data_IF_267288126394
#
_entry.id   IF_267288126394
#
_cell.length_a   1.000
_cell.length_b   1.000
_cell.length_c   1.000
_cell.angle_alpha   90.00
_cell.angle_beta   90.00
_cell.angle_gamma   90.00
#
_symmetry.space_group_name_H-M   'P 1'
#
loop_
_entity.id
_entity.type
_entity.pdbx_description
1 polymer ?
2 non-polymer ?
3 non-polymer ?
4 water ?
#
# COMPACT_ATOMS: atom_id res chain seq x y z
N UNK A 5 10.17 -26.82 -20.08
CA UNK A 5 9.80 -25.49 -19.61
C UNK A 5 8.27 -25.30 -19.48
N UNK A 6 7.90 -24.40 -18.58
CA UNK A 6 6.52 -24.21 -18.19
C UNK A 6 5.74 -23.53 -19.34
N UNK A 7 4.52 -23.98 -19.59
CA UNK A 7 3.74 -23.29 -20.62
C UNK A 7 2.49 -22.70 -19.97
N UNK A 8 2.38 -21.36 -19.94
CA UNK A 8 1.21 -20.75 -19.31
C UNK A 8 -0.09 -21.16 -20.01
N UNK A 9 -1.24 -21.12 -19.29
CA UNK A 9 -2.52 -21.37 -19.96
C UNK A 9 -2.73 -20.43 -21.14
N UNK A 10 -3.42 -20.88 -22.20
CA UNK A 10 -3.70 -19.92 -23.30
C UNK A 10 -4.69 -18.80 -22.95
N UNK A 11 -5.53 -18.98 -21.93
CA UNK A 11 -6.44 -17.89 -21.56
C UNK A 11 -6.82 -18.01 -20.09
N UNK A 12 -7.36 -16.93 -19.53
CA UNK A 12 -7.78 -16.87 -18.12
C UNK A 12 -8.83 -15.77 -17.96
N UNK A 13 -9.35 -15.63 -16.75
CA UNK A 13 -10.21 -14.52 -16.42
C UNK A 13 -9.38 -13.43 -15.71
N UNK A 14 -9.60 -12.17 -16.09
CA UNK A 14 -8.98 -11.03 -15.45
C UNK A 14 -9.98 -9.86 -15.43
N UNK A 15 -9.74 -8.88 -14.57
CA UNK A 15 -10.55 -7.65 -14.56
C UNK A 15 -9.78 -6.55 -15.26
N UNK A 16 -10.46 -5.82 -16.12
CA UNK A 16 -9.82 -4.80 -16.88
C UNK A 16 -10.82 -3.65 -17.08
N UNK A 17 -10.45 -2.69 -17.91
CA UNK A 17 -11.39 -1.68 -18.38
C UNK A 17 -11.48 -1.84 -19.91
N UNK A 18 -12.69 -1.82 -20.46
CA UNK A 18 -12.83 -1.96 -21.92
C UNK A 18 -12.52 -0.66 -22.71
N UNK A 19 -12.91 -0.60 -23.99
CA UNK A 19 -12.73 0.63 -24.79
C UNK A 19 -13.84 1.66 -24.54
N UNK A 20 -14.73 1.40 -23.59
CA UNK A 20 -15.82 2.33 -23.30
C UNK A 20 -15.82 2.80 -21.84
N UNK A 21 -14.62 2.90 -21.28
CA UNK A 21 -14.42 3.22 -19.87
C UNK A 21 -15.36 2.45 -18.91
N UNK A 22 -15.49 1.15 -19.11
CA UNK A 22 -16.23 0.31 -18.15
C UNK A 22 -15.35 -0.80 -17.59
N UNK A 23 -15.46 -0.98 -16.28
CA UNK A 23 -14.80 -2.08 -15.57
C UNK A 23 -15.47 -3.39 -16.03
N UNK A 24 -14.66 -4.34 -16.50
CA UNK A 24 -15.16 -5.51 -17.21
C UNK A 24 -14.51 -6.80 -16.75
N UNK A 25 -15.31 -7.80 -16.45
CA UNK A 25 -14.79 -9.17 -16.31
C UNK A 25 -14.45 -9.73 -17.72
N UNK A 26 -13.18 -10.03 -17.92
CA UNK A 26 -12.68 -10.52 -19.20
C UNK A 26 -12.34 -12.02 -19.09
N UNK A 27 -13.13 -12.87 -19.74
CA UNK A 27 -12.96 -14.31 -19.62
C UNK A 27 -12.04 -14.95 -20.64
N UNK A 28 -11.43 -14.14 -21.50
CA UNK A 28 -10.45 -14.66 -22.44
C UNK A 28 -9.15 -13.90 -22.37
N UNK A 29 -8.78 -13.41 -21.18
CA UNK A 29 -7.56 -12.63 -20.97
C UNK A 29 -6.32 -13.49 -21.22
N UNK A 30 -5.22 -12.87 -21.67
CA UNK A 30 -3.99 -13.65 -21.79
C UNK A 30 -3.34 -13.95 -20.44
N UNK A 31 -2.41 -14.92 -20.41
CA UNK A 31 -1.56 -15.17 -19.28
C UNK A 31 -0.15 -14.65 -19.53
N UNK A 32 0.48 -14.06 -18.49
CA UNK A 32 1.82 -13.56 -18.66
C UNK A 32 2.87 -14.65 -18.92
N UNK A 33 3.95 -14.22 -19.56
CA UNK A 33 5.14 -15.05 -19.70
C UNK A 33 5.82 -15.14 -18.35
N UNK A 34 6.60 -16.19 -18.14
CA UNK A 34 7.34 -16.36 -16.90
C UNK A 34 8.72 -15.75 -17.07
N UNK A 35 9.02 -14.64 -16.34
CA UNK A 35 10.39 -14.12 -16.34
C UNK A 35 11.34 -15.07 -15.58
N UNK A 36 12.60 -15.11 -15.99
CA UNK A 36 13.57 -16.04 -15.38
C UNK A 36 13.85 -15.69 -13.91
N UNK A 37 13.64 -14.43 -13.54
CA UNK A 37 13.90 -14.02 -12.16
C UNK A 37 12.63 -13.84 -11.34
N UNK A 38 11.50 -14.35 -11.84
CA UNK A 38 10.26 -14.29 -11.07
C UNK A 38 9.64 -15.68 -10.90
N UNK A 39 8.50 -15.74 -10.22
CA UNK A 39 7.74 -16.99 -10.11
C UNK A 39 6.33 -16.77 -10.65
N UNK A 40 5.65 -17.88 -10.95
CA UNK A 40 4.32 -17.84 -11.55
C UNK A 40 3.35 -18.14 -10.45
N UNK A 41 2.32 -17.30 -10.34
CA UNK A 41 1.38 -17.37 -9.21
C UNK A 41 -0.03 -17.66 -9.66
N UNK A 42 -0.63 -18.73 -9.14
CA UNK A 42 -2.08 -18.89 -9.22
C UNK A 42 -2.70 -18.14 -8.06
N UNK A 43 -3.39 -17.04 -8.38
CA UNK A 43 -3.95 -16.09 -7.42
C UNK A 43 -5.08 -16.74 -6.60
N UNK A 44 -4.97 -16.66 -5.27
CA UNK A 44 -5.99 -17.21 -4.41
C UNK A 44 -6.84 -16.12 -3.74
N UNK A 45 -6.23 -14.99 -3.40
CA UNK A 45 -6.96 -13.89 -2.78
C UNK A 45 -6.41 -12.55 -3.25
N UNK A 46 -7.27 -11.52 -3.31
CA UNK A 46 -6.84 -10.18 -3.69
C UNK A 46 -7.43 -9.17 -2.73
N UNK A 47 -6.80 -8.01 -2.60
CA UNK A 47 -7.40 -6.93 -1.82
C UNK A 47 -7.73 -5.80 -2.75
N UNK A 48 -8.79 -5.07 -2.39
CA UNK A 48 -9.23 -3.90 -3.14
C UNK A 48 -8.61 -2.62 -2.54
N UNK A 49 -8.09 -1.76 -3.40
CA UNK A 49 -7.51 -0.48 -2.98
C UNK A 49 -8.23 0.67 -3.69
N UNK A 50 -8.36 1.85 -3.03
CA UNK A 50 -8.94 2.99 -3.75
C UNK A 50 -8.25 3.25 -5.09
N UNK A 51 -6.94 3.00 -5.19
CA UNK A 51 -6.24 3.26 -6.46
C UNK A 51 -6.85 2.46 -7.63
N UNK A 52 -7.35 1.25 -7.33
CA UNK A 52 -8.00 0.42 -8.38
C UNK A 52 -9.20 1.14 -8.95
N UNK A 53 -10.01 1.72 -8.07
CA UNK A 53 -11.25 2.42 -8.47
C UNK A 53 -10.97 3.69 -9.28
N UNK A 54 -9.75 4.20 -9.21
CA UNK A 54 -9.44 5.44 -9.90
C UNK A 54 -8.81 5.19 -11.26
N UNK A 55 -8.59 3.93 -11.62
CA UNK A 55 -8.04 3.60 -12.95
C UNK A 55 -9.14 3.68 -13.98
N UNK A 56 -9.39 4.90 -14.45
CA UNK A 56 -10.44 5.24 -15.40
C UNK A 56 -10.07 6.47 -16.21
N UNK A 57 -10.83 6.77 -17.26
CA UNK A 57 -10.56 7.91 -18.12
C UNK A 57 -9.13 7.84 -18.59
N UNK A 58 -8.41 8.97 -18.53
CA UNK A 58 -7.00 9.00 -18.95
C UNK A 58 -6.10 8.07 -18.15
N UNK A 59 -6.56 7.67 -16.97
CA UNK A 59 -5.75 6.81 -16.11
C UNK A 59 -5.82 5.34 -16.51
N UNK A 60 -6.83 4.97 -17.28
CA UNK A 60 -6.98 3.57 -17.72
C UNK A 60 -6.23 3.25 -19.01
N UNK A 61 -5.67 2.03 -19.06
CA UNK A 61 -5.22 1.44 -20.32
C UNK A 61 -6.19 0.31 -20.66
N UNK A 62 -6.99 0.48 -21.71
CA UNK A 62 -7.95 -0.57 -22.05
C UNK A 62 -7.25 -1.91 -22.20
N UNK A 63 -7.82 -2.96 -21.64
CA UNK A 63 -7.34 -4.36 -21.80
C UNK A 63 -6.09 -4.67 -20.98
N UNK A 64 -5.64 -3.72 -20.17
CA UNK A 64 -4.55 -3.93 -19.23
C UNK A 64 -5.16 -4.38 -17.87
N UNK A 65 -4.45 -5.17 -17.07
CA UNK A 65 -5.12 -5.78 -15.90
C UNK A 65 -5.15 -4.82 -14.72
N UNK A 66 -6.23 -4.84 -13.96
CA UNK A 66 -6.34 -4.04 -12.76
C UNK A 66 -5.79 -4.82 -11.56
N UNK A 67 -5.56 -4.11 -10.46
CA UNK A 67 -5.24 -4.72 -9.18
C UNK A 67 -3.77 -4.69 -8.78
N UNK A 68 -3.57 -4.35 -7.52
CA UNK A 68 -2.25 -4.21 -6.92
C UNK A 68 -1.96 -5.42 -6.01
N UNK A 69 -2.88 -5.73 -5.08
CA UNK A 69 -2.62 -6.64 -3.96
C UNK A 69 -3.02 -8.09 -4.22
N UNK A 70 -2.08 -9.03 -4.26
CA UNK A 70 -2.44 -10.43 -4.48
C UNK A 70 -1.75 -11.35 -3.47
N UNK A 71 -2.30 -12.56 -3.30
CA UNK A 71 -1.65 -13.67 -2.60
C UNK A 71 -2.03 -14.94 -3.32
N UNK A 72 -1.07 -15.84 -3.54
CA UNK A 72 -1.38 -17.08 -4.22
C UNK A 72 -0.39 -18.20 -4.05
N UNK A 73 -0.51 -19.21 -4.93
CA UNK A 73 0.31 -20.41 -4.86
C UNK A 73 1.30 -20.38 -6.01
N UNK A 74 2.56 -20.70 -5.71
CA UNK A 74 3.56 -20.75 -6.78
C UNK A 74 3.37 -22.01 -7.64
N UNK A 75 3.20 -21.83 -8.95
CA UNK A 75 2.98 -22.99 -9.84
C UNK A 75 4.15 -23.30 -10.76
N UNK A 76 5.13 -22.39 -10.79
CA UNK A 76 6.30 -22.48 -11.67
C UNK A 76 7.30 -21.45 -11.16
N UNK A 77 8.59 -21.75 -11.26
CA UNK A 77 9.67 -20.94 -10.71
C UNK A 77 10.67 -20.60 -11.81
N UNK A 78 10.94 -19.32 -12.00
CA UNK A 78 11.91 -18.85 -12.96
C UNK A 78 13.27 -19.48 -12.70
N UNK A 79 14.00 -19.74 -13.78
CA UNK A 79 15.26 -20.48 -13.66
C UNK A 79 16.36 -19.82 -12.80
N UNK A 80 16.31 -18.51 -12.64
CA UNK A 80 17.28 -17.77 -11.83
C UNK A 80 16.82 -17.48 -10.40
N UNK A 81 15.74 -18.14 -9.94
CA UNK A 81 15.16 -17.81 -8.65
C UNK A 81 15.63 -18.84 -7.64
N UNK A 82 16.05 -18.37 -6.46
CA UNK A 82 16.49 -19.26 -5.41
C UNK A 82 15.51 -19.17 -4.24
N UNK A 83 15.46 -20.23 -3.43
CA UNK A 83 14.74 -20.21 -2.16
C UNK A 83 13.22 -20.21 -2.26
N UNK A 84 12.70 -20.45 -3.47
CA UNK A 84 11.27 -20.68 -3.65
C UNK A 84 11.06 -21.99 -4.42
N UNK A 85 10.13 -22.81 -3.93
CA UNK A 85 9.76 -24.11 -4.48
C UNK A 85 8.38 -24.04 -5.11
N UNK A 86 8.11 -24.85 -6.14
CA UNK A 86 6.74 -24.98 -6.64
C UNK A 86 5.87 -25.43 -5.47
N UNK A 87 4.66 -24.87 -5.38
CA UNK A 87 3.73 -25.14 -4.26
C UNK A 87 3.89 -24.23 -3.04
N UNK A 88 4.92 -23.37 -3.00
CA UNK A 88 5.05 -22.35 -1.93
C UNK A 88 3.89 -21.35 -1.99
N UNK A 89 3.67 -20.59 -0.93
CA UNK A 89 2.67 -19.50 -0.97
C UNK A 89 3.39 -18.15 -0.95
N UNK A 90 2.95 -17.21 -1.78
CA UNK A 90 3.58 -15.89 -1.82
C UNK A 90 2.52 -14.80 -1.76
N UNK A 91 2.93 -13.60 -1.37
CA UNK A 91 2.09 -12.41 -1.49
C UNK A 91 2.90 -11.22 -1.99
N UNK A 92 2.27 -10.25 -2.63
CA UNK A 92 3.08 -9.17 -3.17
C UNK A 92 2.22 -8.18 -3.87
N UNK A 93 2.86 -7.18 -4.47
CA UNK A 93 2.17 -6.14 -5.23
C UNK A 93 2.44 -6.24 -6.72
N UNK A 94 1.42 -5.90 -7.49
CA UNK A 94 1.57 -5.69 -8.92
C UNK A 94 1.47 -4.20 -9.23
N UNK A 95 1.85 -3.86 -10.46
CA UNK A 95 1.87 -2.46 -10.87
C UNK A 95 0.77 -2.31 -11.90
N UNK A 96 -0.42 -1.95 -11.42
CA UNK A 96 -1.62 -2.04 -12.24
C UNK A 96 -1.65 -1.05 -13.40
N UNK A 97 -2.04 -1.61 -14.56
CA UNK A 97 -2.31 -0.86 -15.78
C UNK A 97 -1.10 -0.19 -16.38
N UNK A 98 0.00 -0.95 -16.45
CA UNK A 98 1.24 -0.49 -17.06
C UNK A 98 1.24 -0.99 -18.50
N UNK A 99 1.16 -0.07 -19.47
CA UNK A 99 0.93 -0.38 -20.87
C UNK A 99 2.04 -1.24 -21.48
N UNK A 100 3.19 -1.26 -20.81
CA UNK A 100 4.31 -2.09 -21.23
C UNK A 100 4.11 -3.56 -20.77
N UNK A 101 3.30 -3.75 -19.72
CA UNK A 101 3.03 -5.07 -19.14
C UNK A 101 1.51 -5.26 -18.86
N UNK A 102 0.68 -5.22 -19.93
CA UNK A 102 -0.76 -5.17 -19.70
C UNK A 102 -1.28 -6.52 -19.16
N UNK A 103 -0.46 -7.57 -19.25
CA UNK A 103 -0.85 -8.89 -18.75
C UNK A 103 -0.43 -9.18 -17.30
N UNK A 104 -0.02 -8.12 -16.58
CA UNK A 104 0.35 -8.22 -15.17
C UNK A 104 -0.58 -7.32 -14.35
N UNK A 105 -1.35 -7.93 -13.45
CA UNK A 105 -2.22 -7.21 -12.54
C UNK A 105 -2.66 -8.23 -11.51
N UNK A 106 -2.92 -7.79 -10.29
CA UNK A 106 -3.40 -8.70 -9.24
C UNK A 106 -4.76 -9.34 -9.52
N UNK A 107 -5.61 -8.63 -10.27
CA UNK A 107 -6.98 -9.12 -10.52
C UNK A 107 -6.97 -10.04 -11.72
N UNK A 108 -6.31 -11.18 -11.55
CA UNK A 108 -6.23 -12.17 -12.61
C UNK A 108 -6.07 -13.53 -11.94
N UNK A 109 -6.34 -14.61 -12.68
CA UNK A 109 -6.24 -15.97 -12.11
C UNK A 109 -4.78 -16.37 -11.95
N UNK A 110 -3.96 -15.87 -12.87
CA UNK A 110 -2.49 -16.12 -12.98
C UNK A 110 -1.70 -14.84 -13.19
N UNK A 111 -0.75 -14.61 -12.29
CA UNK A 111 0.12 -13.45 -12.45
C UNK A 111 1.55 -13.93 -12.24
N UNK A 112 2.51 -12.99 -12.33
CA UNK A 112 3.89 -13.28 -11.96
C UNK A 112 4.26 -12.29 -10.87
N UNK A 113 5.23 -12.66 -10.05
CA UNK A 113 5.77 -11.78 -9.05
C UNK A 113 6.52 -10.65 -9.76
N UNK A 114 6.66 -9.49 -9.11
CA UNK A 114 7.26 -8.30 -9.76
C UNK A 114 8.36 -7.70 -8.88
N UNK A 115 9.50 -7.40 -9.51
CA UNK A 115 10.72 -6.93 -8.82
C UNK A 115 11.03 -7.89 -7.70
N UNK A 116 11.27 -7.36 -6.51
CA UNK A 116 11.36 -8.19 -5.30
C UNK A 116 10.37 -7.62 -4.27
N UNK A 117 9.27 -7.11 -4.81
CA UNK A 117 8.15 -6.56 -4.04
C UNK A 117 7.16 -7.72 -3.75
N UNK A 118 7.67 -8.73 -3.07
CA UNK A 118 6.89 -9.89 -2.69
C UNK A 118 7.67 -10.68 -1.67
N UNK A 119 6.99 -11.65 -1.07
CA UNK A 119 7.56 -12.46 -0.01
C UNK A 119 6.77 -13.76 0.10
N UNK A 120 7.36 -14.74 0.80
CA UNK A 120 6.64 -15.96 1.15
C UNK A 120 5.66 -15.64 2.28
N UNK A 121 4.45 -16.15 2.19
CA UNK A 121 3.43 -15.94 3.21
C UNK A 121 3.88 -16.70 4.44
N UNK A 122 3.93 -16.05 5.62
CA UNK A 122 4.23 -16.82 6.84
C UNK A 122 3.27 -18.00 7.10
N UNK A 123 3.78 -19.10 7.67
CA UNK A 123 2.95 -20.30 7.90
C UNK A 123 1.58 -20.05 8.60
N UNK A 124 1.55 -19.10 9.54
CA UNK A 124 0.35 -18.78 10.30
C UNK A 124 -0.67 -17.82 9.67
N UNK A 125 -0.35 -17.26 8.51
CA UNK A 125 -1.28 -16.37 7.84
C UNK A 125 -2.03 -17.04 6.69
N UNK A 126 -3.30 -16.69 6.54
CA UNK A 126 -4.12 -17.15 5.40
C UNK A 126 -3.84 -16.31 4.19
N UNK A 127 -4.29 -16.77 3.01
CA UNK A 127 -4.23 -15.99 1.74
C UNK A 127 -4.86 -14.59 1.87
N UNK A 128 -6.00 -14.54 2.53
CA UNK A 128 -6.75 -13.29 2.77
C UNK A 128 -6.00 -12.32 3.66
N UNK A 129 -5.47 -12.80 4.76
CA UNK A 129 -4.63 -11.95 5.63
C UNK A 129 -3.42 -11.41 4.87
N UNK A 130 -2.78 -12.26 4.07
CA UNK A 130 -1.59 -11.86 3.33
C UNK A 130 -1.90 -10.85 2.21
N UNK A 131 -3.04 -11.02 1.54
CA UNK A 131 -3.41 -10.20 0.38
C UNK A 131 -3.69 -8.75 0.80
N UNK A 132 -4.01 -8.59 2.07
CA UNK A 132 -4.39 -7.31 2.66
C UNK A 132 -3.16 -6.40 2.87
N UNK A 133 -1.95 -6.97 2.77
CA UNK A 133 -0.73 -6.31 3.21
C UNK A 133 0.14 -5.53 2.20
N UNK A 134 0.29 -6.01 0.94
CA UNK A 134 1.30 -5.43 0.03
C UNK A 134 1.27 -3.89 -0.31
N UNK A 135 0.12 -3.32 -0.68
CA UNK A 135 0.08 -1.90 -0.98
C UNK A 135 0.35 -1.11 0.34
N UNK A 136 -0.14 -1.64 1.46
CA UNK A 136 0.12 -1.05 2.77
C UNK A 136 1.59 -0.97 3.11
N UNK A 137 2.27 -2.12 3.05
CA UNK A 137 3.70 -2.18 3.30
C UNK A 137 4.47 -1.20 2.40
N UNK A 138 4.14 -1.24 1.11
CA UNK A 138 4.83 -0.47 0.12
C UNK A 138 4.62 1.02 0.34
N UNK A 139 3.37 1.41 0.61
CA UNK A 139 3.03 2.83 0.76
C UNK A 139 3.67 3.39 2.04
N UNK A 140 3.62 2.60 3.12
CA UNK A 140 4.22 2.99 4.41
C UNK A 140 5.73 3.24 4.27
N UNK A 141 6.42 2.35 3.56
CA UNK A 141 7.84 2.54 3.29
C UNK A 141 8.15 3.76 2.43
N UNK A 142 7.38 4.00 1.36
CA UNK A 142 7.62 5.20 0.57
C UNK A 142 7.38 6.45 1.39
N UNK A 143 6.38 6.44 2.26
CA UNK A 143 6.09 7.63 3.08
C UNK A 143 7.21 7.90 4.10
N UNK A 144 7.68 6.85 4.77
CA UNK A 144 8.77 7.02 5.73
C UNK A 144 10.04 7.53 5.01
N UNK A 145 10.34 6.94 3.85
CA UNK A 145 11.45 7.38 3.01
C UNK A 145 11.33 8.87 2.70
N UNK A 146 10.15 9.29 2.26
CA UNK A 146 9.94 10.69 1.91
C UNK A 146 10.02 11.65 3.11
N UNK A 147 9.52 11.21 4.26
CA UNK A 147 9.57 11.99 5.49
C UNK A 147 11.00 12.11 6.02
N UNK A 148 11.92 11.28 5.51
CA UNK A 148 13.29 11.20 6.02
C UNK A 148 13.38 10.39 7.30
N UNK A 149 12.53 9.38 7.47
CA UNK A 149 12.59 8.54 8.66
C UNK A 149 13.15 7.16 8.32
N UNK A 150 14.12 6.65 9.11
CA UNK A 150 14.68 5.32 8.76
C UNK A 150 13.70 4.19 8.99
N UNK A 151 13.77 3.19 8.11
CA UNK A 151 13.02 1.95 8.28
C UNK A 151 13.38 1.24 9.56
N UNK A 152 12.45 0.47 10.12
CA UNK A 152 12.76 -0.35 11.29
C UNK A 152 13.87 -1.36 11.01
N UNK A 153 14.56 -1.76 12.08
CA UNK A 153 15.43 -2.91 12.01
C UNK A 153 14.58 -4.20 12.15
N UNK A 154 14.82 -5.19 11.27
CA UNK A 154 14.09 -6.44 11.46
C UNK A 154 14.67 -7.23 12.65
N UNK A 155 15.84 -6.83 13.14
CA UNK A 155 16.43 -7.45 14.34
C UNK A 155 15.52 -7.20 15.57
N UNK A 156 15.60 -6.08 16.30
CA UNK A 156 16.80 -5.40 16.80
C UNK A 156 16.47 -5.41 18.30
N UNK A 157 15.40 -6.13 18.61
CA UNK A 157 14.97 -6.43 19.98
C UNK A 157 14.62 -5.18 20.79
N UNK A 158 14.47 -4.08 20.06
CA UNK A 158 13.44 -3.05 20.26
C UNK A 158 13.82 -1.61 19.97
N UNK A 159 12.80 -0.75 19.72
CA UNK A 159 12.96 0.47 18.93
C UNK A 159 14.07 1.38 19.46
N UNK A 160 14.74 2.12 18.55
CA UNK A 160 15.70 3.13 18.95
C UNK A 160 15.10 4.08 19.98
N UNK A 161 15.96 4.64 20.81
CA UNK A 161 15.59 5.62 21.83
C UNK A 161 15.92 7.01 21.28
N UNK A 162 15.08 7.98 21.61
CA UNK A 162 15.35 9.36 21.21
C UNK A 162 15.53 10.31 22.39
N UNK A 163 16.40 11.30 22.17
CA UNK A 163 16.53 12.53 22.98
C UNK A 163 15.29 12.90 23.78
N UNK A 164 14.25 13.31 23.04
CA UNK A 164 12.90 13.57 23.55
C UNK A 164 11.93 12.89 22.58
N UNK A 165 10.64 12.80 22.94
CA UNK A 165 9.69 12.19 21.98
C UNK A 165 9.68 12.89 20.61
N UNK A 166 9.68 12.08 19.56
CA UNK A 166 9.62 12.61 18.20
C UNK A 166 8.26 12.19 17.64
N UNK A 167 7.37 13.18 17.54
CA UNK A 167 6.00 12.92 17.12
C UNK A 167 5.87 12.90 15.61
N UNK A 168 4.97 12.08 15.10
CA UNK A 168 4.59 12.12 13.68
C UNK A 168 3.07 12.20 13.63
N UNK A 169 2.55 13.26 13.00
CA UNK A 169 1.12 13.35 12.83
C UNK A 169 0.70 12.43 11.67
N UNK A 170 -0.35 11.65 11.89
CA UNK A 170 -0.93 10.85 10.81
C UNK A 170 -2.38 11.24 10.66
N UNK A 171 -2.67 12.04 9.64
CA UNK A 171 -4.03 12.50 9.35
C UNK A 171 -4.73 11.39 8.59
N UNK A 172 -5.77 10.82 9.20
CA UNK A 172 -6.45 9.64 8.66
C UNK A 172 -5.87 8.36 9.24
N UNK A 173 -5.86 8.27 10.56
CA UNK A 173 -5.23 7.13 11.23
C UNK A 173 -5.99 5.81 11.21
N UNK A 174 -7.20 5.79 10.65
CA UNK A 174 -7.93 4.53 10.46
C UNK A 174 -7.80 3.98 9.01
N UNK A 175 -7.12 4.73 8.14
CA UNK A 175 -6.92 4.28 6.76
C UNK A 175 -6.05 3.01 6.75
N UNK A 176 -6.23 2.17 5.74
CA UNK A 176 -5.35 1.01 5.50
C UNK A 176 -3.86 1.39 5.56
N UNK A 177 -3.48 2.48 4.91
CA UNK A 177 -2.07 2.90 4.91
C UNK A 177 -1.58 3.25 6.33
N UNK A 178 -2.36 4.02 7.08
CA UNK A 178 -1.96 4.49 8.41
C UNK A 178 -1.76 3.36 9.39
N UNK A 179 -2.64 2.37 9.39
CA UNK A 179 -2.52 1.31 10.43
C UNK A 179 -1.22 0.52 10.27
N UNK A 180 -0.78 0.31 9.03
CA UNK A 180 0.56 -0.29 8.75
C UNK A 180 1.71 0.71 9.00
N UNK A 181 1.53 1.96 8.58
CA UNK A 181 2.58 2.96 8.80
C UNK A 181 2.85 3.17 10.30
N UNK A 182 1.79 3.24 11.12
CA UNK A 182 1.95 3.56 12.55
C UNK A 182 2.73 2.49 13.30
N UNK A 183 2.53 1.22 12.93
CA UNK A 183 3.32 0.11 13.49
C UNK A 183 4.78 0.27 13.11
N UNK A 184 5.02 0.60 11.84
CA UNK A 184 6.41 0.77 11.39
C UNK A 184 7.08 1.97 12.07
N UNK A 185 6.33 3.08 12.22
CA UNK A 185 6.87 4.28 12.88
C UNK A 185 7.30 3.97 14.30
N UNK A 186 6.45 3.24 15.03
CA UNK A 186 6.75 2.82 16.40
C UNK A 186 7.99 1.92 16.48
N UNK A 187 8.11 0.99 15.54
CA UNK A 187 9.27 0.10 15.53
C UNK A 187 10.58 0.86 15.27
N UNK A 188 10.48 2.02 14.63
CA UNK A 188 11.62 2.91 14.36
C UNK A 188 11.87 3.94 15.50
N UNK A 189 11.04 3.87 16.54
CA UNK A 189 11.20 4.78 17.69
C UNK A 189 10.40 6.07 17.70
N UNK A 190 9.56 6.28 16.69
CA UNK A 190 8.69 7.49 16.61
C UNK A 190 7.35 7.29 17.30
N UNK A 191 6.71 8.40 17.67
CA UNK A 191 5.40 8.37 18.35
C UNK A 191 4.34 8.98 17.44
N UNK A 192 3.52 8.13 16.81
CA UNK A 192 2.41 8.60 15.99
C UNK A 192 1.27 9.16 16.83
N UNK A 193 0.74 10.28 16.38
CA UNK A 193 -0.52 10.78 16.91
C UNK A 193 -1.50 10.87 15.72
N UNK A 194 -2.73 10.39 15.92
CA UNK A 194 -3.62 10.20 14.79
C UNK A 194 -4.94 10.97 14.90
N UNK A 195 -5.53 11.25 13.74
CA UNK A 195 -6.88 11.80 13.65
C UNK A 195 -7.74 10.86 12.82
N UNK A 196 -8.98 10.63 13.27
CA UNK A 196 -9.91 9.76 12.54
C UNK A 196 -11.28 9.89 13.21
N UNK A 197 -12.25 9.04 12.86
CA UNK A 197 -13.57 9.11 13.49
C UNK A 197 -13.53 8.31 14.75
N UNK A 198 -14.29 8.73 15.80
CA UNK A 198 -14.36 8.09 17.13
C UNK A 198 -14.53 6.58 17.15
N UNK A 199 -15.31 6.02 16.24
CA UNK A 199 -15.54 4.57 16.24
C UNK A 199 -14.27 3.77 15.83
N UNK A 200 -13.31 4.42 15.21
CA UNK A 200 -12.02 3.81 14.90
C UNK A 200 -10.90 4.20 15.86
N UNK A 201 -11.23 4.91 16.94
CA UNK A 201 -10.19 5.22 17.95
C UNK A 201 -9.43 4.00 18.47
N UNK A 202 -10.12 2.92 18.82
CA UNK A 202 -9.46 1.75 19.41
C UNK A 202 -8.53 1.07 18.40
N UNK A 203 -8.97 1.02 17.14
CA UNK A 203 -8.16 0.51 16.04
C UNK A 203 -6.87 1.32 15.91
N UNK A 204 -6.97 2.66 15.91
CA UNK A 204 -5.77 3.51 15.79
C UNK A 204 -4.76 3.27 16.94
N UNK A 205 -5.27 3.23 18.16
CA UNK A 205 -4.42 2.96 19.33
C UNK A 205 -3.78 1.55 19.29
N UNK A 206 -4.54 0.56 18.82
CA UNK A 206 -4.00 -0.81 18.75
C UNK A 206 -2.87 -0.91 17.72
N UNK A 207 -2.86 0.04 16.78
CA UNK A 207 -1.88 0.03 15.69
C UNK A 207 -0.71 1.01 15.89
N UNK A 208 -0.64 1.64 17.06
CA UNK A 208 0.54 2.42 17.43
C UNK A 208 0.35 3.88 17.77
N UNK A 209 -0.84 4.45 17.54
CA UNK A 209 -1.10 5.85 17.88
C UNK A 209 -1.03 6.07 19.40
N UNK A 210 -0.23 7.05 19.81
CA UNK A 210 -0.13 7.41 21.22
C UNK A 210 -1.41 8.10 21.67
N UNK A 211 -1.93 8.97 20.84
CA UNK A 211 -3.19 9.59 21.13
C UNK A 211 -3.95 9.66 19.82
N UNK A 212 -5.27 9.63 19.90
CA UNK A 212 -6.07 9.74 18.70
C UNK A 212 -7.15 10.82 18.95
N UNK A 213 -7.43 11.60 17.91
CA UNK A 213 -8.37 12.70 17.99
C UNK A 213 -9.39 12.63 16.86
N UNK A 214 -10.60 13.11 17.15
CA UNK A 214 -11.61 13.27 16.11
C UNK A 214 -11.16 14.44 15.22
N UNK A 215 -11.00 14.21 13.92
CA UNK A 215 -10.56 15.25 13.00
C UNK A 215 -11.59 16.38 12.86
N UNK A 216 -12.84 16.12 13.22
CA UNK A 216 -13.84 17.17 13.19
C UNK A 216 -13.76 18.17 14.36
N UNK A 217 -12.99 17.88 15.41
CA UNK A 217 -12.99 18.70 16.65
C UNK A 217 -12.54 20.17 16.41
N UNK A 218 -13.30 21.14 16.99
CA UNK A 218 -12.94 22.54 16.77
C UNK A 218 -11.56 22.90 17.28
N UNK A 219 -10.78 23.58 16.44
CA UNK A 219 -9.42 24.04 16.79
C UNK A 219 -8.50 22.91 17.22
N UNK A 220 -8.73 21.72 16.66
CA UNK A 220 -7.86 20.57 16.93
C UNK A 220 -6.38 20.85 16.62
N UNK A 221 -6.10 21.62 15.56
CA UNK A 221 -4.69 21.95 15.25
C UNK A 221 -3.97 22.66 16.44
N UNK A 222 -4.69 23.52 17.17
CA UNK A 222 -4.15 24.09 18.40
C UNK A 222 -3.88 22.99 19.45
N UNK A 223 -4.85 22.11 19.66
CA UNK A 223 -4.66 20.94 20.51
C UNK A 223 -3.38 20.16 20.16
N UNK A 224 -3.20 19.84 18.88
CA UNK A 224 -2.01 19.12 18.45
C UNK A 224 -0.74 19.97 18.62
N UNK A 225 -0.76 21.26 18.24
CA UNK A 225 0.41 22.10 18.44
C UNK A 225 0.77 22.06 19.92
N UNK A 226 -0.21 22.19 20.81
CA UNK A 226 0.10 22.17 22.25
C UNK A 226 0.75 20.86 22.67
N UNK A 227 0.17 19.76 22.20
CA UNK A 227 0.61 18.41 22.57
C UNK A 227 2.04 18.19 22.12
N UNK A 228 2.39 18.72 20.95
CA UNK A 228 3.73 18.47 20.35
C UNK A 228 4.74 19.59 20.64
N UNK A 229 4.40 20.42 21.62
CA UNK A 229 5.29 21.52 22.09
C UNK A 229 5.65 22.47 20.96
N UNK A 230 4.70 22.65 20.05
CA UNK A 230 4.89 23.54 18.92
C UNK A 230 6.14 23.22 18.11
N UNK A 231 6.50 21.94 18.13
CA UNK A 231 7.65 21.47 17.36
C UNK A 231 7.41 20.17 16.55
N UNK A 232 6.19 20.03 16.03
CA UNK A 232 5.84 18.89 15.17
C UNK A 232 6.53 19.09 13.85
N UNK A 233 7.41 18.15 13.49
CA UNK A 233 8.16 18.30 12.23
C UNK A 233 7.78 17.33 11.12
N UNK A 234 6.86 16.43 11.41
CA UNK A 234 6.44 15.38 10.46
C UNK A 234 4.91 15.25 10.38
N UNK A 235 4.34 15.42 9.18
CA UNK A 235 2.91 15.17 8.95
C UNK A 235 2.68 14.31 7.73
N UNK A 236 2.04 13.17 7.99
CA UNK A 236 1.70 12.21 6.94
C UNK A 236 0.21 12.29 6.71
N UNK A 237 -0.17 12.76 5.53
CA UNK A 237 -1.57 12.96 5.20
C UNK A 237 -2.09 11.78 4.37
N UNK A 238 -2.91 10.95 5.02
CA UNK A 238 -3.47 9.76 4.34
C UNK A 238 -4.87 9.97 3.77
N UNK A 239 -5.35 11.22 3.80
CA UNK A 239 -6.70 11.56 3.34
C UNK A 239 -6.55 12.30 2.04
N UNK A 240 -5.69 13.31 2.04
CA UNK A 240 -5.17 14.00 0.85
C UNK A 240 -6.19 14.92 0.15
N UNK A 241 -6.94 15.72 0.90
CA UNK A 241 -7.83 16.66 0.23
C UNK A 241 -7.56 18.08 0.72
N UNK A 242 -8.38 19.04 0.30
CA UNK A 242 -8.22 20.43 0.71
C UNK A 242 -8.14 20.62 2.24
N UNK A 243 -9.03 19.96 2.99
CA UNK A 243 -9.11 20.12 4.45
C UNK A 243 -7.94 19.48 5.19
N UNK A 244 -7.48 18.36 4.67
CA UNK A 244 -6.39 17.65 5.35
C UNK A 244 -5.08 18.40 5.18
N UNK A 245 -4.86 18.97 3.99
CA UNK A 245 -3.64 19.76 3.78
C UNK A 245 -3.62 21.01 4.67
N UNK A 246 -4.76 21.71 4.75
CA UNK A 246 -4.89 22.87 5.67
C UNK A 246 -4.63 22.47 7.14
N UNK A 247 -5.21 21.37 7.57
CA UNK A 247 -4.99 20.90 8.97
C UNK A 247 -3.51 20.62 9.23
N UNK A 248 -2.89 19.86 8.32
CA UNK A 248 -1.47 19.46 8.51
C UNK A 248 -0.50 20.66 8.54
N UNK A 249 -0.66 21.59 7.59
CA UNK A 249 0.08 22.85 7.66
C UNK A 249 -0.09 23.62 8.98
N UNK A 250 -1.32 23.62 9.53
CA UNK A 250 -1.58 24.34 10.80
C UNK A 250 -0.96 23.65 12.02
N UNK A 251 -0.86 22.32 11.99
CA UNK A 251 -0.39 21.51 13.13
C UNK A 251 1.14 21.49 13.26
N UNK A 252 1.83 21.61 12.13
CA UNK A 252 3.30 21.67 12.04
C UNK A 252 3.86 22.83 12.85
N UNK A 253 5.00 22.58 13.51
CA UNK A 253 5.58 23.48 14.47
C UNK A 253 6.09 24.80 13.93
N UNK A 254 6.41 25.72 14.84
CA UNK A 254 6.87 27.07 14.44
C UNK A 254 8.23 27.11 13.76
N UNK A 255 9.00 26.04 13.88
CA UNK A 255 10.33 25.96 13.26
C UNK A 255 10.30 25.27 11.88
N UNK A 256 9.14 24.81 11.45
CA UNK A 256 8.97 24.19 10.14
C UNK A 256 8.77 22.69 10.31
N UNK A 257 8.63 21.99 9.19
CA UNK A 257 8.29 20.59 9.24
C UNK A 257 8.15 20.07 7.84
N UNK A 258 7.86 18.77 7.74
CA UNK A 258 7.78 18.11 6.45
C UNK A 258 6.37 17.52 6.29
N UNK A 259 5.72 17.84 5.17
CA UNK A 259 4.37 17.37 4.88
C UNK A 259 4.49 16.33 3.74
N UNK A 260 3.99 15.11 3.95
CA UNK A 260 3.98 14.12 2.85
C UNK A 260 2.54 13.60 2.70
N UNK A 261 2.09 13.57 1.45
CA UNK A 261 0.72 13.20 1.10
C UNK A 261 0.81 11.91 0.29
N UNK A 262 -0.31 11.19 0.20
CA UNK A 262 -0.36 9.97 -0.60
C UNK A 262 -0.87 10.24 -2.04
N UNK A 263 -1.20 11.49 -2.33
CA UNK A 263 -1.60 11.88 -3.69
C UNK A 263 -0.98 13.22 -4.00
N UNK A 264 -0.98 13.64 -5.29
CA UNK A 264 -0.64 15.03 -5.59
C UNK A 264 -1.62 16.02 -4.96
N UNK A 265 -1.21 17.28 -4.78
CA UNK A 265 -2.09 18.34 -4.28
C UNK A 265 -1.77 19.64 -5.05
N UNK A 266 -2.80 20.35 -5.57
CA UNK A 266 -2.85 21.81 -5.66
C UNK A 266 -3.76 22.34 -4.55
N UNK A 272 1.94 29.50 4.37
CA UNK A 272 2.95 29.66 5.43
C UNK A 272 4.32 29.16 4.94
N UNK A 273 5.36 29.48 5.70
CA UNK A 273 6.69 29.11 5.26
C UNK A 273 7.25 27.92 6.04
N UNK A 274 8.43 27.47 5.63
CA UNK A 274 9.25 26.54 6.39
C UNK A 274 8.73 25.11 6.37
N UNK A 275 7.86 24.79 5.42
CA UNK A 275 7.40 23.40 5.29
C UNK A 275 7.77 22.87 3.92
N UNK A 276 8.54 21.78 3.91
CA UNK A 276 8.83 21.05 2.68
C UNK A 276 7.70 20.04 2.42
N UNK A 277 7.50 19.68 1.16
CA UNK A 277 6.37 18.84 0.73
C UNK A 277 6.77 17.81 -0.35
N UNK A 278 6.14 16.65 -0.25
CA UNK A 278 6.35 15.52 -1.16
C UNK A 278 5.08 14.70 -1.19
N UNK A 279 4.92 13.88 -2.20
CA UNK A 279 3.84 12.89 -2.21
C UNK A 279 4.33 11.59 -2.85
N UNK A 280 3.75 10.48 -2.39
CA UNK A 280 4.17 9.14 -2.77
C UNK A 280 3.67 8.76 -4.16
N UNK A 281 4.61 8.43 -5.04
CA UNK A 281 4.28 7.85 -6.34
C UNK A 281 4.46 6.32 -6.27
N UNK A 282 3.35 5.60 -6.24
CA UNK A 282 3.32 4.14 -6.06
C UNK A 282 4.29 3.24 -6.81
N UNK A 283 4.33 3.32 -8.16
CA UNK A 283 5.19 2.42 -9.00
C UNK A 283 6.67 2.59 -8.72
N UNK A 284 6.99 3.69 -8.04
CA UNK A 284 8.29 3.95 -7.50
C UNK A 284 8.81 2.80 -6.64
N UNK A 285 7.91 2.02 -6.05
CA UNK A 285 8.36 0.90 -5.21
C UNK A 285 9.03 -0.19 -6.05
N UNK A 286 8.69 -0.24 -7.35
CA UNK A 286 9.27 -1.19 -8.29
C UNK A 286 10.57 -0.71 -8.92
N UNK A 287 10.89 0.57 -8.76
CA UNK A 287 12.07 1.16 -9.40
C UNK A 287 11.68 1.42 -10.84
N UNK A 288 10.38 1.30 -11.04
CA UNK A 288 9.75 1.68 -12.25
C UNK A 288 9.34 3.15 -12.08
N UNK A 289 9.02 3.80 -13.18
CA UNK A 289 8.48 5.13 -13.08
C UNK A 289 7.01 5.09 -13.41
N UNK A 290 6.59 6.10 -14.15
CA UNK A 290 5.24 6.22 -14.61
C UNK A 290 5.27 6.85 -15.98
N UNK A 291 4.32 6.45 -16.81
CA UNK A 291 4.23 6.98 -18.17
C UNK A 291 3.16 8.07 -18.25
N UNK A 292 2.30 8.12 -17.23
CA UNK A 292 1.28 9.17 -17.05
C UNK A 292 1.89 10.59 -17.19
N UNK A 293 1.09 11.60 -17.62
CA UNK A 293 1.67 12.94 -17.83
C UNK A 293 1.72 13.73 -16.52
N UNK A 294 1.15 14.94 -16.52
CA UNK A 294 0.90 15.73 -15.31
C UNK A 294 2.05 15.73 -14.27
N UNK A 295 1.75 15.51 -12.95
CA UNK A 295 2.89 15.33 -12.03
C UNK A 295 3.40 13.88 -11.88
N UNK A 296 2.78 12.94 -12.59
CA UNK A 296 3.10 11.50 -12.45
C UNK A 296 4.36 11.01 -13.18
N UNK A 297 4.42 11.18 -14.49
CA UNK A 297 5.54 10.67 -15.27
C UNK A 297 6.89 10.92 -14.63
N UNK A 298 7.66 9.86 -14.44
CA UNK A 298 9.09 9.97 -14.07
C UNK A 298 9.84 8.73 -14.54
N UNK A 299 11.16 8.86 -14.85
CA UNK A 299 11.97 7.67 -15.15
C UNK A 299 12.07 6.71 -13.96
N UNK A 300 12.37 5.45 -14.23
CA UNK A 300 12.63 4.44 -13.19
C UNK A 300 14.06 4.58 -12.70
N UNK A 301 14.41 3.90 -11.63
CA UNK A 301 15.76 4.01 -11.12
C UNK A 301 16.18 2.79 -10.34
N UNK A 302 17.46 2.46 -10.42
CA UNK A 302 17.95 1.30 -9.70
C UNK A 302 17.90 1.57 -8.18
N UNK A 303 18.14 2.82 -7.75
CA UNK A 303 18.04 3.16 -6.31
C UNK A 303 16.62 2.93 -5.77
N UNK A 304 15.62 3.33 -6.57
CA UNK A 304 14.21 3.10 -6.23
C UNK A 304 13.87 1.61 -6.17
N UNK A 305 14.39 0.84 -7.14
CA UNK A 305 14.28 -0.60 -7.11
C UNK A 305 14.87 -1.21 -5.84
N UNK A 306 16.09 -0.81 -5.49
CA UNK A 306 16.75 -1.40 -4.33
C UNK A 306 16.03 -1.03 -3.05
N UNK A 307 15.56 0.21 -2.95
CA UNK A 307 14.76 0.59 -1.79
C UNK A 307 13.59 -0.37 -1.55
N UNK A 308 12.84 -0.61 -2.62
CA UNK A 308 11.67 -1.47 -2.59
C UNK A 308 12.05 -2.87 -2.16
N UNK A 309 13.15 -3.40 -2.68
CA UNK A 309 13.67 -4.74 -2.25
C UNK A 309 14.03 -4.77 -0.76
N UNK A 310 14.74 -3.73 -0.31
CA UNK A 310 15.14 -3.62 1.09
C UNK A 310 13.93 -3.54 1.98
N UNK A 311 13.00 -2.64 1.65
CA UNK A 311 11.73 -2.53 2.41
C UNK A 311 11.06 -3.89 2.59
N UNK A 312 10.93 -4.61 1.49
CA UNK A 312 10.23 -5.91 1.47
C UNK A 312 10.96 -6.99 2.24
N UNK A 313 12.30 -6.98 2.15
CA UNK A 313 13.09 -7.85 3.01
C UNK A 313 12.86 -7.55 4.51
N UNK A 314 12.79 -6.26 4.87
CA UNK A 314 12.50 -5.85 6.26
C UNK A 314 11.07 -6.23 6.66
N UNK A 315 10.11 -5.75 5.89
CA UNK A 315 8.69 -5.90 6.26
C UNK A 315 8.33 -7.38 6.25
N UNK A 316 8.93 -8.16 5.35
CA UNK A 316 8.62 -9.60 5.25
C UNK A 316 8.91 -10.25 6.58
N UNK A 317 10.06 -9.90 7.13
CA UNK A 317 10.48 -10.46 8.41
C UNK A 317 9.59 -9.98 9.53
N UNK A 318 9.21 -8.70 9.51
CA UNK A 318 8.29 -8.16 10.53
C UNK A 318 6.95 -8.88 10.51
N UNK A 319 6.43 -9.18 9.32
CA UNK A 319 5.15 -9.84 9.22
C UNK A 319 5.29 -11.26 9.73
N UNK A 320 6.42 -11.87 9.40
CA UNK A 320 6.77 -13.25 9.79
C UNK A 320 6.83 -13.37 11.32
N UNK A 321 7.35 -12.37 12.00
CA UNK A 321 7.45 -12.47 13.47
C UNK A 321 6.27 -11.81 14.22
N UNK A 322 5.25 -11.39 13.47
CA UNK A 322 4.05 -10.86 14.06
C UNK A 322 4.14 -9.44 14.57
N UNK A 323 5.21 -8.73 14.17
CA UNK A 323 5.43 -7.36 14.61
C UNK A 323 4.82 -6.33 13.66
N UNK A 324 4.38 -6.79 12.49
CA UNK A 324 3.59 -6.00 11.56
C UNK A 324 2.36 -6.81 11.14
N UNK A 325 1.15 -6.28 11.39
CA UNK A 325 -0.11 -6.99 11.17
C UNK A 325 -1.04 -6.25 10.18
N UNK A 326 -1.86 -7.05 9.48
CA UNK A 326 -2.77 -6.57 8.46
C UNK A 326 -3.87 -5.70 9.05
N UNK A 327 -4.35 -4.78 8.24
CA UNK A 327 -5.55 -3.96 8.53
C UNK A 327 -6.77 -4.91 8.71
N UNK A 328 -7.76 -4.59 9.59
CA UNK A 328 -8.94 -5.48 9.69
C UNK A 328 -9.58 -5.79 8.35
N UNK A 329 -10.10 -7.01 8.20
CA UNK A 329 -10.54 -7.53 6.90
C UNK A 329 -12.04 -7.60 6.83
N UNK A 330 -12.53 -7.36 5.62
CA UNK A 330 -13.88 -7.75 5.25
C UNK A 330 -13.71 -8.69 4.07
N UNK A 331 -13.86 -9.99 4.34
CA UNK A 331 -13.63 -11.03 3.34
C UNK A 331 -14.92 -11.47 2.62
N UNK A 332 -14.87 -11.41 1.29
CA UNK A 332 -15.93 -11.87 0.39
C UNK A 332 -15.42 -13.13 -0.34
N UNK A 333 -16.25 -14.18 -0.46
CA UNK A 333 -15.93 -15.36 -1.26
C UNK A 333 -16.60 -15.16 -2.59
N UNK A 334 -15.88 -15.33 -3.69
CA UNK A 334 -16.53 -15.20 -4.98
C UNK A 334 -15.60 -15.16 -6.16
N UNK A 335 -16.09 -14.68 -7.29
CA UNK A 335 -15.23 -14.59 -8.46
C UNK A 335 -14.95 -13.17 -8.86
N UNK A 336 -14.72 -12.97 -10.16
CA UNK A 336 -14.28 -11.66 -10.62
C UNK A 336 -15.32 -10.55 -10.58
N UNK A 337 -16.60 -10.90 -10.72
CA UNK A 337 -17.65 -9.91 -10.58
C UNK A 337 -17.73 -9.38 -9.14
N UNK A 338 -17.38 -10.21 -8.16
CA UNK A 338 -17.24 -9.76 -6.76
C UNK A 338 -16.11 -8.75 -6.54
N UNK A 339 -15.03 -8.86 -7.31
CA UNK A 339 -13.98 -7.83 -7.26
C UNK A 339 -14.54 -6.53 -7.82
N UNK A 340 -15.28 -6.66 -8.92
CA UNK A 340 -15.90 -5.51 -9.57
C UNK A 340 -16.90 -4.79 -8.64
N UNK A 341 -17.71 -5.55 -7.91
CA UNK A 341 -18.66 -4.97 -6.93
C UNK A 341 -17.95 -4.37 -5.74
N UNK A 342 -16.90 -5.05 -5.26
CA UNK A 342 -16.04 -4.55 -4.18
C UNK A 342 -15.40 -3.22 -4.49
N UNK A 343 -14.90 -3.06 -5.71
CA UNK A 343 -14.39 -1.77 -6.18
C UNK A 343 -15.42 -0.64 -6.03
N UNK A 344 -16.67 -0.92 -6.39
CA UNK A 344 -17.73 0.10 -6.31
C UNK A 344 -18.04 0.53 -4.86
N UNK A 345 -18.05 -0.46 -3.95
CA UNK A 345 -18.19 -0.23 -2.55
C UNK A 345 -17.05 0.68 -2.09
N UNK A 346 -15.82 0.31 -2.44
CA UNK A 346 -14.68 1.13 -2.11
C UNK A 346 -14.82 2.54 -2.69
N UNK A 347 -15.17 2.65 -3.97
CA UNK A 347 -15.24 3.96 -4.64
C UNK A 347 -16.24 4.89 -3.96
N UNK A 348 -17.28 4.31 -3.38
CA UNK A 348 -18.36 5.07 -2.75
C UNK A 348 -18.04 5.42 -1.28
N UNK A 349 -16.84 5.09 -0.83
CA UNK A 349 -16.43 5.29 0.57
C UNK A 349 -17.20 4.47 1.60
N UNK A 350 -17.80 3.36 1.19
CA UNK A 350 -18.64 2.55 2.09
C UNK A 350 -17.86 1.70 3.10
N UNK A 351 -16.54 1.85 3.11
CA UNK A 351 -15.71 1.06 4.02
C UNK A 351 -15.02 1.96 5.04
N UNK A 352 -15.14 1.58 6.31
CA UNK A 352 -14.46 2.30 7.37
C UNK A 352 -13.82 1.31 8.32
N UNK A 353 -12.50 1.46 8.49
CA UNK A 353 -11.70 0.66 9.42
C UNK A 353 -11.48 -0.79 8.98
N UNK A 354 -11.72 -1.06 7.70
CA UNK A 354 -11.64 -2.41 7.15
C UNK A 354 -11.09 -2.38 5.73
N UNK A 355 -10.48 -3.49 5.31
CA UNK A 355 -9.99 -3.66 3.94
C UNK A 355 -10.82 -4.77 3.24
N UNK A 356 -11.29 -4.52 2.04
CA UNK A 356 -12.07 -5.53 1.37
C UNK A 356 -11.11 -6.49 0.66
N UNK A 357 -11.25 -7.76 0.99
CA UNK A 357 -10.49 -8.87 0.37
C UNK A 357 -11.45 -9.87 -0.27
N UNK A 358 -11.16 -10.29 -1.49
CA UNK A 358 -11.92 -11.33 -2.18
C UNK A 358 -11.10 -12.61 -2.22
N UNK A 359 -11.66 -13.67 -1.66
CA UNK A 359 -11.07 -14.98 -1.76
C UNK A 359 -11.71 -15.61 -3.00
N UNK A 360 -10.89 -15.94 -3.99
CA UNK A 360 -11.39 -16.38 -5.27
C UNK A 360 -11.83 -17.82 -5.15
N UNK A 361 -13.10 -18.09 -5.42
CA UNK A 361 -13.56 -19.47 -5.22
C UNK A 361 -13.79 -20.23 -6.50
X LIG B 1 2.57 3.17 -3.00
X LIG B 1 1.71 2.48 -3.58
X LIG B 1 1.96 1.03 -3.88
X LIG B 1 1.13 0.27 -4.60
X LIG B 1 1.57 -1.15 -4.82
X LIG B 1 0.28 3.23 -4.01
X LIG B 1 0.74 4.93 -3.60
X LIG B 1 -0.25 5.60 -2.62
X LIG B 1 -1.26 6.40 -3.33
X LIG B 1 -2.36 6.00 -3.98
X LIG B 1 -2.65 4.81 -4.08
X LIG B 1 -3.28 7.04 -4.62
X LIG B 1 -4.72 6.52 -4.83
X LIG B 1 -5.27 6.24 -3.49
X LIG B 1 -5.99 7.05 -2.73
X LIG B 1 -6.32 8.16 -3.10
X LIG B 1 -6.41 6.55 -1.38
X LIG B 1 -7.74 7.00 -1.02
X LIG B 1 -5.40 6.90 -0.26
X LIG B 1 -5.31 8.40 -0.02
X LIG B 1 -4.03 6.31 -0.62
X LIG B 1 -5.94 6.28 1.01
X LIG B 1 -6.18 4.88 0.79
X LIG B 1 -6.16 3.85 2.01
X LIG B 1 -4.93 4.03 2.83
X LIG B 1 -6.39 2.50 1.38
X LIG B 1 -7.35 4.23 3.02
X LIG B 1 -8.81 3.59 3.27
X LIG B 1 -9.58 3.59 1.97
X LIG B 1 -8.73 2.36 4.13
X LIG B 1 -9.39 4.79 4.17
X LIG B 1 -10.77 5.16 4.25
X LIG B 1 -10.93 5.95 5.54
X LIG B 1 -12.38 6.07 5.95
X LIG B 1 -12.73 4.94 6.72
X LIG B 1 -12.44 7.31 6.82
X LIG B 1 -12.03 6.98 8.14
X LIG B 1 -12.96 7.28 9.45
X LIG B 1 -14.18 6.42 9.23
X LIG B 1 -12.15 6.78 10.61
X LIG B 1 -13.21 8.78 9.47
X LIG B 1 -10.63 7.31 5.30
X LIG B 1 -11.36 8.16 6.22
X LIG B 1 -11.88 9.33 5.47
X LIG B 1 -11.77 10.60 5.83
X LIG B 1 -11.20 11.18 6.93
X LIG B 1 -11.21 12.52 7.06
X LIG B 1 -12.50 9.30 4.25
X LIG B 1 -12.79 10.57 3.86
X LIG B 1 -12.33 11.40 4.84
X LIG B 1 -12.31 12.79 5.01
X LIG B 1 -11.77 13.30 6.13
X LIG B 1 -12.84 13.64 4.11
X LIG C 1 -0.11 29.06 20.53
X LIG C 1 0.31 28.37 21.71
X LIG C 1 0.55 28.44 19.29
X LIG C 1 0.29 27.04 19.25
X LIG C 1 0.02 29.18 18.05
X LIG C 1 0.75 28.86 16.87
#
# INVERSE_FOLDING_TARGET
MGDQPFIPPPQQTALTVNDHDEVTVWNAAPCPMLPRDQVYVRVEAVAINPSDTKMRGQFATPWAFLGTDYAGTVVAVGSDVTHIQVGDRVYGAQNEMCPRTPDQGAFSQYTVTRGRVWAKIPKGLSFEQAAALPAGISTAGLAMKLLGLPLPSPSADQPPTHSKPVYVLVYGGSTATATVTMQMLRLSGYIPIATCSPHNFDLAKSRGAEEVFDYRAPNLAQTIRTYTKNNLRYALDCITNVESTTFCFAAIGRAGGHYVSLNPFPEHAATRKMVTTDWTLGPTIFGEGSTWPAPYGRPGSEEERQFGEDLWRIAGQLVEDGRLVHHPLRVVQGGFDHIKQGMELVRKGELSGEKLVVRLEGPLEHHHHHH
CO7 O1 C1 C2 C3 C4 S1 C5 C6 N1 C7 O2 C8 C9 N2 C10 O3 C11 O4 C12 C13 C14 C15 O5 P1 O6 O7 O8 P2 O9 O10 O11 C16 C17 C18 O12 C19 O13 P3 O14 O15 O16 O17 C20 N3 C21 N4 C22 C23 N5 C24 C25 N6 N7
GOL C1 O1 C2 O2 C3 O3
#
